data_IF_493878135797
#
_entry.id   IF_493878135797
#
_cell.length_a   1.000
_cell.length_b   1.000
_cell.length_c   1.000
_cell.angle_alpha   90.00
_cell.angle_beta   90.00
_cell.angle_gamma   90.00
#
_symmetry.space_group_name_H-M   'P 1'
#
loop_
_entity.id
_entity.type
_entity.pdbx_description
1 polymer ?
#
# COMPACT_ATOMS: atom_id res chain seq x y z
N UNK A 1 9.08 1.61 -10.68
CA UNK A 1 10.00 2.17 -9.72
C UNK A 1 8.09 2.36 -8.20
N UNK A 2 9.12 2.04 -7.01
CA UNK A 2 7.40 2.47 -6.10
C UNK A 2 7.06 3.62 -5.79
N UNK A 3 6.28 4.03 -5.31
CA UNK A 3 5.78 5.83 -5.51
C UNK A 3 4.06 5.29 -5.91
N UNK A 4 3.87 6.79 -6.26
CA UNK A 4 2.51 7.02 -6.22
C UNK A 4 2.29 6.95 -7.99
N UNK A 5 1.54 6.06 -8.67
CA UNK A 5 1.51 6.26 -10.06
C UNK A 5 0.23 6.89 -10.66
N UNK A 6 0.15 7.52 -11.54
CA UNK A 6 -1.02 8.13 -12.06
C UNK A 6 -1.24 7.57 -13.40
N UNK A 7 -2.46 7.41 -14.05
CA UNK A 7 -3.21 7.00 -15.08
C UNK A 7 -4.49 8.04 -15.11
N UNK A 8 -4.22 8.61 -16.61
CA UNK A 8 -5.01 9.62 -17.26
C UNK A 8 -5.58 8.73 -18.35
N UNK A 9 -6.81 8.93 -18.16
CA UNK A 9 -7.90 8.74 -20.05
C UNK A 9 -8.10 9.93 -20.19
N UNK A 10 -7.47 9.69 -21.86
CA UNK A 10 -7.77 10.99 -22.38
C UNK A 10 -8.86 10.60 -23.58
N UNK A 11 -9.71 11.78 -24.13
CA UNK A 11 -10.87 11.98 -25.02
C UNK A 11 -10.55 13.18 -25.59
N UNK A 12 -10.46 12.93 -26.96
CA UNK A 12 -9.69 14.33 -28.02
C UNK A 12 -8.68 14.95 -27.58
N UNK A 13 -7.41 15.19 -27.08
CA UNK A 13 -6.56 15.36 -25.93
C UNK A 13 -6.93 15.72 -24.31
N UNK A 14 -8.25 15.76 -24.20
CA UNK A 14 -8.72 16.23 -23.17
C UNK A 14 -8.89 14.76 -21.67
N UNK A 15 -8.21 15.33 -20.34
CA UNK A 15 -8.32 14.05 -19.35
C UNK A 15 -9.51 14.39 -18.71
N UNK A 16 -10.38 12.91 -18.97
CA UNK A 16 -11.74 12.54 -19.03
C UNK A 16 -11.67 11.61 -17.79
N UNK A 17 -10.58 11.01 -16.96
CA UNK A 17 -10.33 10.44 -15.62
C UNK A 17 -8.85 10.43 -15.59
N UNK A 18 -9.27 10.58 -14.20
CA UNK A 18 -7.48 9.98 -13.59
C UNK A 18 -7.97 9.24 -12.76
N UNK A 19 -7.00 8.11 -12.33
CA UNK A 19 -6.59 7.29 -11.64
C UNK A 19 -5.09 7.15 -10.75
N UNK A 20 -4.98 7.20 -9.51
CA UNK A 20 -4.18 6.93 -8.72
C UNK A 20 -3.82 5.63 -7.91
N UNK A 21 -2.49 4.90 -8.30
CA UNK A 21 -2.38 3.77 -8.07
C UNK A 21 -0.87 3.80 -7.04
N UNK A 22 -0.77 2.85 -5.70
CA UNK A 22 0.17 2.56 -5.05
C UNK A 22 1.46 1.48 -5.24
N UNK A 23 2.12 1.64 -5.45
CA UNK A 23 3.56 0.27 -5.77
C UNK A 23 4.22 0.94 -4.57
N UNK A 24 4.33 -0.32 -3.81
CA UNK A 24 4.87 -0.05 -2.53
C UNK A 24 6.42 -1.16 -2.86
N UNK A 25 7.24 -0.09 -2.14
CA UNK A 25 8.47 -0.40 -1.69
C UNK A 25 8.40 -1.46 -0.91
N UNK A 26 9.60 -2.95 -1.62
CA UNK A 26 9.81 -3.70 -0.19
C UNK A 26 10.52 -4.45 0.43
N UNK A 27 10.10 -4.27 1.47
CA UNK A 27 10.39 -4.17 2.61
C UNK A 27 11.13 -6.74 3.24
N UNK A 28 10.18 -7.16 2.34
CA UNK A 28 10.63 -9.03 2.43
C UNK A 28 10.63 -9.77 1.32
N UNK A 29 10.94 -10.35 1.50
CA UNK A 29 11.86 -11.17 0.13
C UNK A 29 11.51 -12.81 0.91
N UNK A 30 10.87 -13.35 -0.03
CA UNK A 30 10.93 -14.80 0.62
C UNK A 30 11.10 -15.26 1.97
N UNK A 31 9.64 -14.67 2.56
CA UNK A 31 9.36 -14.51 3.77
C UNK A 31 10.31 -14.05 5.31
N UNK A 32 11.78 -13.63 4.36
CA UNK A 32 12.52 -12.35 5.66
C UNK A 32 12.81 -11.39 5.21
N UNK A 33 13.41 -10.30 5.50
CA UNK A 33 13.58 -8.97 5.81
C UNK A 33 14.82 -9.02 4.43
N UNK A 34 14.41 -8.19 3.86
CA UNK A 34 15.24 -8.23 2.45
C UNK A 34 16.54 -7.67 3.07
N UNK A 35 17.58 -8.02 2.32
CA UNK A 35 19.05 -7.49 2.44
C UNK A 35 18.87 -5.99 2.11
N UNK A 36 20.10 -5.37 2.38
CA UNK A 36 19.83 -4.03 2.26
C UNK A 36 20.78 -3.68 0.11
N UNK A 37 21.05 -5.12 -0.01
CA UNK A 37 21.92 -4.88 -1.79
C UNK A 37 20.79 -5.49 -2.30
N UNK A 38 20.05 -6.15 -1.89
CA UNK A 38 18.65 -6.80 -2.85
C UNK A 38 17.36 -5.91 -2.74
N UNK A 39 17.48 -4.99 -1.29
CA UNK A 39 16.44 -4.07 -1.35
C UNK A 39 16.59 -2.50 -2.45
N UNK A 40 18.10 -2.08 -2.41
CA UNK A 40 18.89 -1.13 -3.21
C UNK A 40 18.19 -1.85 -4.91
N UNK A 41 18.31 -2.70 -5.27
CA UNK A 41 18.48 -3.58 -6.32
C UNK A 41 16.94 -3.84 -6.71
N UNK A 42 16.02 -4.06 -6.01
CA UNK A 42 14.29 -3.81 -6.49
C UNK A 42 13.92 -2.70 -6.30
N UNK A 43 13.99 -2.07 -5.21
CA UNK A 43 13.67 -0.73 -5.33
C UNK A 43 13.88 0.70 -5.99
N UNK A 44 15.18 0.28 -6.83
CA UNK A 44 15.40 1.40 -7.77
C UNK A 44 14.97 0.94 -8.86
N UNK A 45 13.88 -0.48 -9.40
CA UNK A 45 13.38 0.08 -10.42
C UNK A 45 14.44 -0.25 -11.62
N UNK A 46 13.71 -0.52 -12.64
CA UNK A 46 14.09 -0.72 -13.95
C UNK A 46 14.72 0.72 -14.56
N UNK A 47 16.60 0.45 -15.07
CA UNK A 47 16.65 1.86 -15.51
C UNK A 47 16.14 2.19 -16.75
N UNK A 48 16.11 3.55 -16.79
CA UNK A 48 14.79 4.40 -17.25
C UNK A 48 14.84 4.78 -18.82
N UNK A 49 15.21 3.85 -19.54
CA UNK A 49 16.00 3.97 -21.15
C UNK A 49 14.43 4.35 -21.90
N UNK A 50 12.82 3.56 -21.26
CA UNK A 50 12.00 3.06 -22.58
C UNK A 50 10.63 4.25 -21.94
N UNK A 51 10.70 5.32 -21.23
CA UNK A 51 9.65 5.87 -20.36
C UNK A 51 9.15 7.96 -20.61
N UNK A 52 9.90 7.96 -21.79
CA UNK A 52 9.95 9.25 -22.24
C UNK A 52 8.74 9.45 -23.05
N UNK A 53 7.81 10.42 -22.28
CA UNK A 53 6.15 10.69 -23.51
C UNK A 53 6.93 10.99 -24.55
N UNK A 54 5.68 10.32 -26.19
CA UNK A 54 6.14 11.01 -27.06
C UNK A 54 5.55 12.76 -27.19
N UNK A 55 6.17 13.30 -28.25
CA UNK A 55 5.64 14.54 -28.43
C UNK A 55 3.97 14.29 -28.40
N UNK A 56 3.86 13.57 -29.08
CA UNK A 56 2.09 13.56 -28.72
C UNK A 56 1.28 13.90 -27.12
N UNK A 57 2.23 12.95 -26.03
CA UNK A 57 1.63 12.52 -24.69
C UNK A 57 2.42 13.62 -23.95
N UNK A 58 3.09 14.17 -24.23
CA UNK A 58 4.24 15.28 -23.73
C UNK A 58 3.39 16.37 -22.65
N UNK A 59 2.43 16.85 -23.26
CA UNK A 59 1.36 18.33 -22.44
C UNK A 59 0.77 17.51 -21.25
N UNK A 60 0.66 15.80 -21.31
CA UNK A 60 -0.54 15.40 -20.22
C UNK A 60 0.32 14.81 -18.98
N UNK A 61 2.09 14.22 -19.41
CA UNK A 61 2.66 14.27 -18.45
C UNK A 61 3.54 15.29 -17.40
N UNK A 62 4.45 15.28 -16.11
CA UNK A 62 4.56 16.07 -15.43
C UNK A 62 5.61 17.01 -16.17
N UNK A 63 5.81 18.39 -16.78
CA UNK A 63 6.53 18.78 -17.05
C UNK A 63 8.09 18.19 -16.63
N UNK A 64 9.29 18.54 -17.55
CA UNK A 64 10.75 17.79 -17.41
C UNK A 64 11.41 18.44 -15.62
N UNK A 65 11.46 19.93 -15.51
CA UNK A 65 11.51 20.74 -14.46
C UNK A 65 10.98 20.20 -13.22
N UNK A 66 9.73 19.46 -13.14
CA UNK A 66 9.13 19.00 -11.87
C UNK A 66 9.08 17.81 -12.03
N UNK A 67 9.78 17.06 -13.24
CA UNK A 67 9.80 15.98 -12.69
C UNK A 67 11.50 15.49 -12.64
N UNK A 68 12.42 16.03 -12.91
CA UNK A 68 13.94 16.08 -12.37
C UNK A 68 14.29 15.57 -10.86
N UNK A 69 13.44 16.58 -10.12
CA UNK A 69 13.32 16.63 -9.02
C UNK A 69 13.03 15.34 -8.12
N UNK A 70 12.40 14.95 -8.91
CA UNK A 70 10.97 13.85 -8.51
C UNK A 70 11.84 12.47 -8.52
N UNK A 71 12.43 12.65 -9.55
CA UNK A 71 13.38 11.17 -10.11
C UNK A 71 14.39 10.95 -9.17
N UNK A 72 15.17 12.46 -9.09
CA UNK A 72 15.97 12.24 -8.32
C UNK A 72 15.86 11.76 -6.86
N UNK A 73 14.84 12.63 -6.23
CA UNK A 73 14.30 11.61 -4.82
C UNK A 73 13.84 10.57 -4.59
N UNK A 74 13.42 9.96 -5.71
CA UNK A 74 13.13 8.69 -5.91
C UNK A 74 13.99 7.79 -6.20
N UNK A 75 15.63 8.04 -6.75
CA UNK A 75 17.02 7.33 -6.77
C UNK A 75 17.26 7.08 -5.11
N UNK A 76 17.35 8.49 -4.51
CA UNK A 76 18.03 8.61 -3.24
C UNK A 76 16.42 7.24 -2.08
N UNK A 77 15.21 7.95 -2.20
CA UNK A 77 14.31 7.03 -1.42
C UNK A 77 15.07 5.37 -2.03
N UNK A 78 14.90 4.99 -3.06
CA UNK A 78 15.53 4.06 -3.65
C UNK A 78 16.34 3.17 -2.75
N UNK A 79 17.59 4.00 -2.26
CA UNK A 79 18.50 3.19 -1.54
C UNK A 79 17.98 2.89 -0.04
N UNK A 80 17.03 3.64 0.53
CA UNK A 80 16.79 3.20 2.05
C UNK A 80 16.24 1.63 2.35
N UNK A 81 16.77 1.46 3.80
CA UNK A 81 16.60 -0.05 4.54
C UNK A 81 16.57 0.07 5.80
N UNK A 82 16.13 -1.03 6.19
CA UNK A 82 15.65 -1.40 7.83
C UNK A 82 14.36 -0.03 7.63
N UNK A 83 14.40 0.49 8.97
CA UNK A 83 13.67 1.73 9.46
C UNK A 83 13.46 2.49 8.80
N UNK A 84 14.18 3.28 7.67
CA UNK A 84 13.90 3.91 6.78
C UNK A 84 13.37 3.63 5.68
N UNK A 85 13.44 2.41 5.61
CA UNK A 85 12.47 1.67 4.33
C UNK A 85 10.97 1.84 4.95
N UNK A 86 10.86 1.54 5.78
CA UNK A 86 9.80 1.07 6.66
C UNK A 86 8.91 2.56 6.66
N UNK A 87 9.42 3.37 7.43
CA UNK A 87 8.97 4.70 7.69
C UNK A 87 8.74 5.64 6.32
N UNK A 88 9.43 4.86 4.74
CA UNK A 88 9.23 4.97 3.71
C UNK A 88 7.60 4.76 3.19
N UNK A 89 7.92 2.86 3.40
CA UNK A 89 6.58 2.71 3.10
C UNK A 89 5.21 3.18 3.98
N UNK A 90 5.14 3.33 5.59
CA UNK A 90 3.98 3.84 6.39
C UNK A 90 3.69 5.20 5.68
N UNK A 91 5.00 6.25 4.98
CA UNK A 91 4.25 7.60 4.53
C UNK A 91 3.73 7.32 2.81
N UNK A 92 4.07 6.34 2.62
CA UNK A 92 3.21 6.00 1.13
C UNK A 92 2.14 5.37 1.43
N UNK A 93 1.96 4.05 2.41
CA UNK A 93 0.56 3.66 2.74
C UNK A 93 -0.05 4.50 3.40
N UNK A 94 0.13 5.17 4.20
CA UNK A 94 -0.81 6.63 4.65
C UNK A 94 -1.68 7.42 3.92
N UNK A 95 -0.93 7.96 2.66
CA UNK A 95 -1.76 7.98 1.82
C UNK A 95 -2.83 7.57 0.69
N UNK A 96 -2.80 6.35 0.91
CA UNK A 96 -3.92 5.85 0.20
C UNK A 96 -5.26 5.18 1.15
N UNK A 97 -4.39 4.28 1.95
CA UNK A 97 -5.61 3.75 3.36
C UNK A 97 -5.26 4.54 4.61
N UNK A 98 -7.01 4.46 4.95
CA UNK A 98 -7.23 4.91 6.40
C UNK A 98 -7.20 3.17 7.21
N UNK A 99 -6.94 3.77 8.69
CA UNK A 99 -7.56 2.48 10.00
C UNK A 99 -8.24 3.18 10.12
N UNK A 100 -9.48 2.94 9.71
CA UNK A 100 -10.91 2.80 9.99
C UNK A 100 -10.95 2.82 11.65
N UNK A 101 -11.06 1.88 11.83
CA UNK A 101 -11.64 0.99 13.14
C UNK A 101 -10.33 -0.17 13.86
N UNK A 102 -10.05 -0.60 15.09
CA UNK A 102 -9.35 -1.69 15.55
C UNK A 102 -10.35 -2.28 16.62
N UNK A 103 -10.10 -3.67 16.87
CA UNK A 103 -10.52 -4.52 17.74
C UNK A 103 -9.80 -5.24 18.39
N UNK A 104 -10.13 -6.40 19.56
CA UNK A 104 -9.02 -7.03 19.86
C UNK A 104 -9.72 -8.26 20.32
N UNK A 105 -9.23 -9.60 20.04
CA UNK A 105 -9.87 -10.91 20.48
C UNK A 105 -9.34 -10.69 21.86
N UNK A 106 -8.55 -10.01 22.87
CA UNK A 106 -7.63 -10.62 23.82
C UNK A 106 -7.92 -8.94 24.84
N UNK A 107 -8.42 -9.05 26.23
CA UNK A 107 -8.91 -8.21 26.83
C UNK A 107 -7.47 -7.13 26.81
N UNK A 108 -7.58 -5.79 26.71
CA UNK A 108 -6.48 -5.22 26.27
C UNK A 108 -6.36 -4.33 27.97
N UNK A 109 -5.43 -4.10 28.41
CA UNK A 109 -5.48 -3.48 29.86
C UNK A 109 -5.23 -1.94 29.38
N UNK A 110 -6.01 -0.64 30.25
CA UNK A 110 -6.07 0.57 29.30
C UNK A 110 -5.94 1.26 28.40
N UNK A 111 -6.45 -0.23 27.34
CA UNK A 111 -6.83 0.83 25.89
C UNK A 111 -8.32 0.56 25.55
N UNK A 112 -9.20 1.49 25.51
CA UNK A 112 -10.70 1.31 24.95
C UNK A 112 -10.82 0.86 23.48
N UNK A 113 -10.41 -0.67 23.11
CA UNK A 113 -10.84 -1.28 22.14
C UNK A 113 -11.90 -1.98 22.27
N UNK A 114 -13.26 -1.92 21.26
CA UNK A 114 -13.90 -3.09 21.53
C UNK A 114 -13.11 -4.72 21.18
N UNK A 115 -14.68 -5.24 21.58
CA UNK A 115 -14.03 -6.75 21.49
C UNK A 115 -14.32 -7.31 20.27
N UNK A 116 -13.41 -7.85 19.26
CA UNK A 116 -13.81 -8.06 17.80
C UNK A 116 -15.01 -9.26 17.35
N UNK A 117 -15.28 -9.91 18.35
CA UNK A 117 -16.38 -10.41 18.61
C UNK A 117 -17.63 -9.42 18.43
N UNK A 118 -17.36 -8.25 19.06
CA UNK A 118 -18.78 -7.22 19.44
C UNK A 118 -19.58 -6.33 18.28
N UNK A 119 -18.14 -6.48 17.25
CA UNK A 119 -17.76 -5.31 16.42
C UNK A 119 -19.05 -5.97 14.85
N UNK A 120 -19.30 -5.18 13.94
CA UNK A 120 -20.36 -5.49 12.87
C UNK A 120 -19.09 -5.65 11.45
N UNK A 121 -17.57 -5.34 11.39
CA UNK A 121 -16.54 -5.27 10.40
C UNK A 121 -15.65 -6.60 10.10
N UNK A 122 -14.97 -6.71 12.10
CA UNK A 122 -14.18 -7.83 12.22
C UNK A 122 -14.71 -9.37 11.56
N UNK A 123 -13.98 -10.34 11.00
CA UNK A 123 -13.92 -11.71 10.92
C UNK A 123 -14.24 -12.58 12.01
N UNK A 124 -14.24 -11.85 13.17
CA UNK A 124 -14.75 -12.84 14.41
C UNK A 124 -15.99 -12.00 14.77
N UNK A 125 -16.69 -11.66 14.08
CA UNK A 125 -17.95 -11.06 14.34
C UNK A 125 -19.38 -12.29 14.10
N UNK A 126 -19.72 -12.27 14.72
CA UNK A 126 -21.30 -13.46 14.38
C UNK A 126 -21.46 -13.55 13.26
N UNK A 127 -21.75 -14.53 11.97
CA UNK A 127 -21.94 -14.68 11.02
C UNK A 127 -22.81 -15.94 10.91
N UNK A 128 -24.17 -15.76 11.33
CA UNK A 128 -25.05 -17.14 11.74
C UNK A 128 -25.42 -17.76 9.79
N UNK A 129 -25.32 -16.97 9.09
CA UNK A 129 -25.50 -17.62 7.46
C UNK A 129 -24.17 -18.36 7.27
N UNK A 130 -23.02 -18.09 7.89
CA UNK A 130 -21.80 -19.33 7.29
C UNK A 130 -21.66 -20.16 8.13
N UNK A 131 -22.28 -20.22 9.25
CA UNK A 131 -21.75 -21.09 10.71
C UNK A 131 -23.03 -22.51 10.87
N UNK A 132 -22.07 -23.24 10.28
CA UNK A 132 -22.48 -24.76 10.51
C UNK A 132 -23.00 -24.76 11.77
N UNK A 133 -24.27 -24.92 12.68
CA UNK A 133 -24.80 -24.92 14.14
C UNK A 133 -24.93 -26.52 14.11
N UNK A 134 -24.35 -27.32 13.54
CA UNK A 134 -24.27 -28.90 13.37
C UNK A 134 -22.85 -29.33 14.91
N UNK A 135 -22.68 -28.43 15.49
CA UNK A 135 -21.81 -28.78 16.69
C UNK A 135 -21.79 -28.56 18.17
N UNK A 136 -23.06 -27.48 18.36
CA UNK A 136 -23.41 -27.31 19.49
C UNK A 136 -24.20 -27.90 20.58
N UNK A 137 -24.54 -29.30 20.53
CA UNK A 137 -25.16 -30.05 21.72
C UNK A 137 -24.10 -30.60 22.52
N UNK A 138 -22.65 -29.92 22.85
CA UNK A 138 -22.25 -30.54 24.45
C UNK A 138 -22.40 -29.52 25.70
N UNK A 139 -23.43 -30.11 26.36
CA UNK A 139 -23.38 -30.06 27.11
C UNK A 139 -22.56 -28.72 28.37
N UNK A 140 -23.43 -28.21 29.25
CA UNK A 140 -22.83 -27.43 30.46
C UNK A 140 -23.99 -27.77 31.61
N UNK A 141 -23.18 -29.30 31.82
CA UNK A 141 -23.91 -28.93 33.76
C UNK A 141 -23.42 -28.12 34.35
#
# INVERSE_FOLDING_TARGET
MPGIWTVKVLLKKTTVAVCRFLITPLQYSVGEVISTERARKINRGTPNEALHATSEWISHVLPTEERLPLEEKLQEDSKKTGRELEQWIDNLVGQFFIIREMCSQHPIPQQHVERCEDTAWSSFAPDPKSDDNLHVSSVKT
#
